data_IF_095611806156
#
_entry.id   IF_095611806156
#
_cell.length_a   1.000
_cell.length_b   1.000
_cell.length_c   1.000
_cell.angle_alpha   90.00
_cell.angle_beta   90.00
_cell.angle_gamma   90.00
#
_symmetry.space_group_name_H-M   'P 1'
#
loop_
_entity.id
_entity.type
_entity.pdbx_description
1 polymer ?
#
# COMPACT_ATOMS: atom_id res chain seq x y z
N UNK A 1 -10.78 -8.72 -13.55
CA UNK A 1 -9.84 -7.64 -13.62
C UNK A 1 -9.84 -7.47 -11.88
N UNK A 2 -10.34 -7.03 -11.38
CA UNK A 2 -10.27 -7.09 -9.26
C UNK A 2 -9.76 -8.12 -8.89
N UNK A 3 -9.60 -9.34 -9.60
CA UNK A 3 -8.70 -10.42 -8.71
C UNK A 3 -7.54 -10.15 -8.86
N UNK A 4 -6.74 -9.75 -10.20
CA UNK A 4 -6.12 -9.66 -10.94
C UNK A 4 -5.35 -8.48 -9.87
N UNK A 5 -5.81 -7.24 -9.54
CA UNK A 5 -5.43 -6.27 -8.86
C UNK A 5 -5.12 -6.48 -7.74
N UNK A 6 -6.00 -7.61 -6.94
CA UNK A 6 -5.71 -8.61 -5.67
C UNK A 6 -4.19 -8.86 -5.48
N UNK A 7 -4.41 -9.73 -6.41
CA UNK A 7 -3.21 -10.12 -6.96
C UNK A 7 -1.71 -9.49 -6.83
N UNK A 8 -1.62 -8.72 -7.31
CA UNK A 8 -0.49 -7.50 -8.12
C UNK A 8 -0.38 -6.79 -6.65
N UNK A 9 -1.47 -6.13 -6.00
CA UNK A 9 -1.31 -5.60 -4.93
C UNK A 9 -1.20 -6.18 -3.38
N UNK A 10 -1.01 -7.35 -3.30
CA UNK A 10 -1.51 -8.12 -2.08
C UNK A 10 -0.01 -8.34 -1.11
N UNK A 11 0.61 -8.47 -2.40
CA UNK A 11 2.47 -8.90 -1.74
C UNK A 11 2.66 -7.43 -1.23
N UNK A 12 2.54 -6.11 -1.62
CA UNK A 12 3.19 -5.24 -0.92
C UNK A 12 2.24 -4.62 0.50
N UNK A 13 0.87 -5.18 -0.12
CA UNK A 13 0.18 -4.87 1.48
C UNK A 13 0.75 -5.97 2.42
N UNK A 14 0.63 -6.73 2.32
CA UNK A 14 0.94 -8.20 2.97
C UNK A 14 2.09 -7.57 3.71
N UNK A 15 3.00 -6.72 3.66
CA UNK A 15 4.46 -6.29 4.39
C UNK A 15 4.26 -4.93 4.88
N UNK A 16 3.61 -4.15 3.86
CA UNK A 16 3.90 -2.73 4.90
C UNK A 16 2.26 -2.21 5.50
N UNK A 17 1.49 -3.41 5.41
CA UNK A 17 0.35 -3.41 6.87
C UNK A 17 -0.98 -2.43 6.39
N UNK A 18 -1.13 -1.82 7.14
CA UNK A 18 -2.01 -0.37 7.46
C UNK A 18 -3.67 -0.31 8.02
N UNK A 19 -3.84 0.17 8.22
CA UNK A 19 -4.87 0.69 9.08
C UNK A 19 -6.16 -0.70 8.94
N UNK A 20 -6.94 -1.04 10.12
CA UNK A 20 -7.96 -1.80 9.98
C UNK A 20 -9.06 -1.13 11.12
N UNK A 21 -11.01 -1.15 10.01
CA UNK A 21 -11.57 0.01 10.84
C UNK A 21 -12.41 -0.80 12.00
N UNK A 22 -12.47 0.14 12.60
CA UNK A 22 -13.48 -1.09 14.04
C UNK A 22 -14.60 -1.61 13.75
N UNK A 23 -14.75 -1.78 12.55
CA UNK A 23 -16.09 -2.87 12.24
C UNK A 23 -15.97 -3.72 11.31
N UNK A 24 -15.91 -4.88 11.47
CA UNK A 24 -15.92 -5.45 10.14
C UNK A 24 -16.26 -5.48 8.79
N UNK A 25 -17.75 -4.64 9.12
CA UNK A 25 -18.36 -4.61 7.47
C UNK A 25 -17.17 -3.81 7.28
N UNK A 26 -17.33 -2.49 7.61
CA UNK A 26 -16.30 -1.05 7.36
C UNK A 26 -15.11 -1.83 6.84
N UNK A 27 -14.04 -2.96 7.52
CA UNK A 27 -12.93 -3.06 7.10
C UNK A 27 -13.47 -3.85 5.34
N UNK A 28 -14.68 -4.98 5.32
CA UNK A 28 -15.14 -5.65 4.06
C UNK A 28 -14.95 -4.39 2.73
N UNK A 29 -16.37 -3.56 3.21
CA UNK A 29 -16.20 -2.63 2.01
C UNK A 29 -15.21 -1.27 1.86
N UNK A 30 -14.59 -1.21 2.91
CA UNK A 30 -13.18 -0.36 2.31
C UNK A 30 -12.68 -0.92 1.81
N UNK A 31 -12.09 -2.56 1.62
CA UNK A 31 -11.49 -3.64 1.05
C UNK A 31 -11.72 -3.40 -0.34
N UNK A 32 -12.76 -3.87 -0.40
CA UNK A 32 -13.68 -4.20 -1.68
C UNK A 32 -13.52 -2.60 -2.30
N UNK A 33 -13.79 -1.29 -1.65
CA UNK A 33 -14.15 -0.51 -2.88
C UNK A 33 -12.32 0.15 -3.03
N UNK A 34 -11.45 -0.31 -2.27
CA UNK A 34 -9.97 -0.19 -2.39
C UNK A 34 -9.68 -1.12 -3.68
N UNK A 35 -9.97 -2.53 -3.70
CA UNK A 35 -9.14 -3.05 -5.08
C UNK A 35 -10.33 -3.03 -6.10
N UNK A 36 -11.76 -2.50 -6.16
CA UNK A 36 -12.58 -2.68 -7.01
C UNK A 36 -12.42 -0.89 -7.31
N UNK A 37 -11.89 -0.03 -6.65
CA UNK A 37 -11.77 1.22 -7.33
C UNK A 37 -10.40 1.53 -8.16
N UNK A 38 -8.88 0.48 -7.55
CA UNK A 38 -8.00 0.80 -8.40
C UNK A 38 -8.35 0.16 -9.38
N UNK A 39 -9.40 -1.38 -10.05
CA UNK A 39 -9.37 -1.69 -11.17
C UNK A 39 -10.15 -0.61 -12.14
N UNK A 40 -11.23 -0.26 -11.54
CA UNK A 40 -11.37 0.66 -12.46
C UNK A 40 -10.81 1.61 -12.66
N UNK A 41 -9.89 2.31 -11.92
CA UNK A 41 -9.22 3.45 -12.35
C UNK A 41 -8.30 2.87 -13.79
N UNK A 42 -7.36 1.99 -13.42
CA UNK A 42 -6.65 1.20 -14.20
C UNK A 42 -6.97 1.10 -15.44
N UNK A 43 -8.64 0.48 -15.31
CA UNK A 43 -8.78 0.35 -16.80
C UNK A 43 -9.34 1.67 -17.55
N UNK A 44 -9.70 2.69 -16.92
CA UNK A 44 -10.35 3.59 -17.53
C UNK A 44 -9.51 4.75 -17.91
N UNK A 45 -8.09 4.96 -17.18
CA UNK A 45 -7.18 5.99 -17.16
C UNK A 45 -6.13 5.37 -18.26
N UNK A 46 -5.82 6.11 -19.06
CA UNK A 46 -4.58 5.82 -20.05
C UNK A 46 -3.31 6.64 -19.83
N UNK A 47 -2.32 6.72 -19.30
CA UNK A 47 -1.29 7.39 -19.29
C UNK A 47 -0.46 7.40 -20.55
N UNK A 48 0.05 8.22 -20.67
CA UNK A 48 1.07 8.66 -21.96
C UNK A 48 2.14 7.93 -21.18
N UNK A 49 3.25 8.25 -21.83
CA UNK A 49 5.16 7.69 -21.51
C UNK A 49 5.30 8.99 -20.46
N UNK A 50 5.31 9.72 -20.86
CA UNK A 50 5.74 11.22 -20.18
C UNK A 50 4.87 10.78 -18.62
N UNK A 51 3.78 10.53 -18.72
CA UNK A 51 3.19 10.60 -17.25
C UNK A 51 2.88 9.66 -16.58
N UNK A 52 3.21 8.38 -17.40
CA UNK A 52 3.66 7.09 -16.73
C UNK A 52 5.10 6.63 -16.10
N UNK A 53 6.10 7.56 -16.77
CA UNK A 53 7.29 7.37 -16.00
C UNK A 53 7.67 8.76 -14.76
N UNK A 54 7.09 9.73 -14.98
CA UNK A 54 6.94 10.84 -14.06
C UNK A 54 5.92 10.09 -12.79
N UNK A 55 5.25 9.19 -13.17
CA UNK A 55 4.35 8.67 -11.88
C UNK A 55 4.98 7.59 -11.21
N UNK A 56 5.58 6.50 -12.02
CA UNK A 56 6.65 5.92 -11.16
C UNK A 56 7.79 6.68 -10.37
N UNK A 57 8.18 7.43 -10.89
CA UNK A 57 9.19 8.31 -10.23
C UNK A 57 8.84 8.57 -8.58
N UNK A 58 7.55 9.66 -8.96
CA UNK A 58 6.81 10.20 -7.41
C UNK A 58 6.56 8.64 -6.81
N UNK A 59 6.00 7.84 -7.37
CA UNK A 59 5.44 6.73 -6.43
C UNK A 59 6.66 5.76 -5.79
N UNK A 60 7.72 5.36 -6.68
CA UNK A 60 9.01 5.68 -5.92
C UNK A 60 9.30 6.44 -4.83
N UNK A 61 9.45 7.72 -5.05
CA UNK A 61 9.88 8.50 -3.75
C UNK A 61 9.08 8.94 -2.72
N UNK A 62 8.09 8.85 -2.83
CA UNK A 62 6.97 8.69 -1.81
C UNK A 62 6.90 7.68 -1.08
N UNK A 63 6.24 6.31 -1.85
CA UNK A 63 6.95 5.25 -1.23
C UNK A 63 7.55 4.80 -0.13
N UNK A 64 9.20 5.42 -0.57
CA UNK A 64 10.44 5.23 0.02
C UNK A 64 10.38 5.83 1.18
N UNK A 65 10.09 7.15 1.17
CA UNK A 65 9.67 8.21 2.33
C UNK A 65 8.49 7.29 3.61
N UNK A 66 7.75 6.60 3.22
CA UNK A 66 6.75 6.39 3.60
C UNK A 66 6.89 5.03 4.61
N UNK A 67 7.46 4.59 3.72
CA UNK A 67 7.89 3.15 3.92
C UNK A 67 8.52 3.31 5.33
N UNK A 68 9.73 4.24 5.44
CA UNK A 68 10.91 4.29 6.03
C UNK A 68 10.10 4.88 7.38
N UNK A 69 9.26 6.07 7.45
CA UNK A 69 8.17 6.87 8.70
C UNK A 69 7.35 6.08 9.21
N UNK A 70 7.06 4.56 8.68
CA UNK A 70 5.75 4.14 8.85
C UNK A 70 5.46 3.01 8.80
N UNK A 71 6.28 2.17 8.02
CA UNK A 71 6.01 0.61 7.50
C UNK A 71 7.02 -0.04 8.97
N UNK A 72 6.35 -1.58 8.83
CA UNK A 72 4.85 -1.64 8.85
C UNK A 72 4.20 -1.11 9.95
N UNK A 73 2.71 -0.91 8.82
CA UNK A 73 2.25 0.12 9.95
C UNK A 73 0.92 -0.90 10.43
N UNK A 74 1.10 -1.31 11.98
CA UNK A 74 -0.09 -2.44 12.87
C UNK A 74 -0.83 -1.44 13.63
N UNK A 75 -1.82 -1.88 13.55
CA UNK A 75 -3.03 -1.52 14.91
C UNK A 75 -3.01 -1.68 16.36
N UNK A 76 -3.14 -1.53 17.33
CA UNK A 76 -3.52 -1.57 18.54
C UNK A 76 -4.29 -2.86 18.52
N UNK A 77 -5.17 -3.44 17.74
CA UNK A 77 -6.19 -4.91 17.74
C UNK A 77 -5.17 -6.03 17.35
N UNK A 78 -3.74 -5.86 16.47
CA UNK A 78 -2.79 -6.11 15.58
C UNK A 78 -1.29 -5.69 15.35
N UNK A 79 -1.28 -5.59 16.73
CA UNK A 79 0.26 -5.21 16.81
C UNK A 79 1.31 -6.16 16.90
N UNK A 80 2.53 -5.24 16.15
CA UNK A 80 3.79 -6.03 15.82
C UNK A 80 4.90 -5.93 16.37
N UNK A 81 5.02 -6.29 17.80
CA UNK A 81 5.88 -5.50 19.14
C UNK A 81 7.32 -6.03 18.87
N UNK A 82 7.92 -7.28 18.28
CA UNK A 82 9.33 -8.15 17.39
C UNK A 82 9.52 -7.04 16.91
N UNK A 83 11.12 -5.89 17.12
CA UNK A 83 11.66 -5.48 16.77
C UNK A 83 12.34 -6.30 14.82
N UNK A 84 12.90 -7.33 15.39
CA UNK A 84 12.94 -8.34 14.53
C UNK A 84 12.19 -8.25 12.98
N UNK A 85 10.97 -8.40 13.40
CA UNK A 85 9.74 -8.67 12.59
C UNK A 85 9.40 -7.79 12.12
N UNK A 86 9.66 -6.33 12.59
CA UNK A 86 8.75 -4.85 12.13
C UNK A 86 10.12 -4.78 11.23
N UNK A 87 11.38 -4.88 11.49
CA UNK A 87 12.50 -4.56 9.92
C UNK A 87 12.53 -5.17 9.09
N UNK A 88 11.97 -6.88 9.13
CA UNK A 88 12.03 -7.53 8.31
C UNK A 88 10.75 -7.49 7.41
N UNK A 89 9.53 -6.81 7.88
CA UNK A 89 8.39 -6.77 7.08
C UNK A 89 8.27 -4.93 6.34
N UNK A 90 9.58 -4.15 7.13
CA UNK A 90 9.87 -3.05 6.64
C UNK A 90 10.89 -2.98 5.18
N UNK A 91 11.71 -4.10 5.49
CA UNK A 91 12.84 -4.59 4.48
C UNK A 91 12.09 -5.07 3.26
N UNK A 92 10.94 -6.16 2.84
CA UNK A 92 10.15 -6.56 2.56
C UNK A 92 9.30 -6.10 1.79
N UNK A 93 8.67 -4.58 2.45
CA UNK A 93 8.07 -3.45 1.50
C UNK A 93 8.87 -2.65 0.37
N UNK A 94 9.50 -2.59 1.12
CA UNK A 94 11.05 -1.95 0.28
C UNK A 94 11.45 -2.38 -1.50
N UNK A 95 11.28 -4.17 -0.92
CA UNK A 95 11.65 -4.52 -2.08
C UNK A 95 10.51 -4.75 -3.09
N UNK A 96 9.01 -5.02 -2.68
CA UNK A 96 8.14 -5.35 -2.77
C UNK A 96 7.56 -3.96 -4.05
N UNK A 97 8.23 -2.62 -3.20
CA UNK A 97 8.14 -1.29 -4.05
C UNK A 97 8.87 -1.25 -5.26
N UNK A 98 10.33 -1.40 -4.90
CA UNK A 98 11.38 -1.73 -6.05
C UNK A 98 10.73 -2.16 -7.13
N UNK A 99 10.44 -3.72 -7.11
CA UNK A 99 10.15 -4.90 -7.81
C UNK A 99 8.84 -4.32 -8.56
N UNK A 100 8.39 -3.77 -7.99
CA UNK A 100 6.65 -2.92 -9.07
C UNK A 100 6.86 -1.80 -9.44
N UNK A 101 8.05 -0.84 -8.94
CA UNK A 101 8.21 -0.12 -9.85
C UNK A 101 8.57 -0.96 -11.14
N UNK A 102 9.83 -1.50 -11.13
CA UNK A 102 10.64 -2.46 -12.02
C UNK A 102 9.37 -2.41 -13.36
N UNK A 103 8.75 -3.56 -12.71
CA UNK A 103 7.52 -4.52 -13.47
C UNK A 103 6.26 -3.50 -14.42
N UNK A 104 6.38 -2.23 -13.38
CA UNK A 104 5.91 -1.70 -13.74
C UNK A 104 6.07 -0.16 -15.16
N UNK A 105 7.48 -0.08 -14.92
CA UNK A 105 8.39 0.49 -16.32
C UNK A 105 8.46 -0.63 -17.57
N UNK A 106 8.31 -1.96 -17.38
CA UNK A 106 8.73 -2.85 -18.27
C UNK A 106 7.90 -3.57 -19.12
N UNK A 107 6.68 -3.39 -18.46
CA UNK A 107 5.09 -3.69 -19.05
C UNK A 107 4.61 -2.35 -19.85
N UNK A 108 3.93 -3.31 -20.78
CA UNK A 108 3.33 -2.54 -22.17
C UNK A 108 2.32 -2.41 -22.13
N UNK A 109 1.44 -3.30 -21.26
CA UNK A 109 0.02 -3.35 -20.72
C UNK A 109 -0.17 -2.13 -19.96
N UNK A 110 -0.70 -1.03 -20.22
CA UNK A 110 -1.29 0.11 -19.68
C UNK A 110 -2.26 -0.34 -18.42
N UNK A 111 -3.31 -0.72 -18.31
CA UNK A 111 -3.92 -1.29 -17.62
C UNK A 111 -2.93 -2.25 -16.56
N UNK A 112 -2.33 -2.98 -16.47
CA UNK A 112 -1.47 -3.46 -15.89
C UNK A 112 -0.52 -2.77 -15.05
N UNK A 113 -0.07 -1.90 -15.69
CA UNK A 113 1.50 -1.03 -15.21
C UNK A 113 -0.01 -0.04 -14.19
N UNK A 114 -1.01 0.38 -14.39
CA UNK A 114 -1.66 1.43 -14.34
C UNK A 114 -1.70 0.84 -12.54
N UNK A 115 -2.32 -0.71 -12.39
CA UNK A 115 -2.86 -1.15 -11.29
C UNK A 115 -1.83 -1.11 -10.69
N UNK A 116 -0.26 -1.29 -10.33
CA UNK A 116 0.52 -1.48 -9.83
C UNK A 116 0.88 -0.03 -9.57
N UNK A 117 0.47 1.01 -10.14
CA UNK A 117 1.09 2.48 -10.09
C UNK A 117 -0.43 3.10 -8.88
N UNK A 118 -1.27 2.92 -8.96
CA UNK A 118 -2.42 3.52 -8.58
C UNK A 118 -2.70 2.51 -7.14
N UNK A 119 -2.11 1.34 -7.84
CA UNK A 119 -2.38 0.23 -5.70
C UNK A 119 -0.96 0.54 -5.12
N UNK A 120 0.24 1.08 -5.92
CA UNK A 120 0.88 1.25 -4.66
C UNK A 120 1.09 2.73 -4.16
N UNK A 121 0.33 3.53 -4.76
CA UNK A 121 0.39 4.60 -4.23
C UNK A 121 -1.33 4.95 -3.28
N UNK A 122 -1.96 3.92 -3.21
CA UNK A 122 -3.22 3.96 -2.56
C UNK A 122 -2.73 2.91 -1.63
N UNK A 123 -2.13 1.98 -1.46
CA UNK A 123 -1.79 1.53 -0.64
C UNK A 123 -0.23 2.34 0.15
N UNK A 124 0.37 3.02 -0.25
CA UNK A 124 1.14 3.54 0.71
C UNK A 124 0.30 4.72 1.49
N UNK A 125 -0.77 5.36 1.27
CA UNK A 125 -1.43 6.32 1.70
C UNK A 125 -2.25 5.23 2.81
N UNK A 126 -2.82 4.06 2.91
CA UNK A 126 -3.23 3.42 3.92
C UNK A 126 -2.56 3.09 5.34
N UNK A 127 -0.72 3.37 5.13
CA UNK A 127 -0.21 3.18 6.13
C UNK A 127 0.55 4.59 6.59
N UNK A 128 0.01 5.42 6.49
CA UNK A 128 0.56 6.86 6.97
C UNK A 128 -0.06 7.35 8.26
N UNK A 129 0.22 8.45 8.85
CA UNK A 129 -0.54 8.95 10.19
C UNK A 129 -1.88 9.66 10.02
N UNK A 130 -1.89 10.12 8.73
CA UNK A 130 -3.46 10.39 8.09
C UNK A 130 -4.53 9.72 8.26
N UNK A 131 -4.25 8.83 7.40
CA UNK A 131 -5.01 7.50 7.09
C UNK A 131 -5.29 7.00 8.37
N UNK A 132 -4.33 7.02 9.38
CA UNK A 132 -4.66 6.57 11.18
C UNK A 132 -5.54 7.42 11.57
N UNK A 133 -5.42 8.42 11.45
CA UNK A 133 -6.22 9.66 11.90
C UNK A 133 -7.59 9.93 11.53
N UNK A 134 -7.70 9.55 9.76
CA UNK A 134 -8.69 9.37 9.79
C UNK A 134 -10.12 8.29 10.31
N UNK A 135 -9.15 6.98 10.17
CA UNK A 135 -9.90 5.66 10.58
C UNK A 135 -9.82 5.53 11.95
N UNK A 136 -9.64 6.80 13.18
CA UNK A 136 -9.68 6.29 14.35
C UNK A 136 -8.78 5.26 15.01
N UNK A 137 -7.65 4.86 14.40
CA UNK A 137 -6.46 4.14 14.55
C UNK A 137 -5.35 4.59 15.12
N UNK A 138 -4.70 3.50 15.83
CA UNK A 138 -3.32 4.02 16.43
C UNK A 138 -2.37 2.77 15.85
N UNK A 139 -0.98 3.43 16.01
CA UNK A 139 0.07 2.39 15.98
C UNK A 139 0.47 1.31 17.27
N UNK A 140 -0.02 0.12 17.17
CA UNK A 140 0.51 -0.99 17.81
C UNK A 140 1.41 -0.78 18.96
N UNK A 141 2.93 -0.54 18.07
CA UNK A 141 3.95 -0.58 18.71
C UNK A 141 4.01 0.82 19.44
N UNK A 142 3.19 1.82 19.30
CA UNK A 142 3.69 3.35 19.70
C UNK A 142 2.52 3.39 21.75
N UNK A 143 1.55 2.28 21.29
CA UNK A 143 0.47 2.18 22.31
C UNK A 143 1.66 1.33 23.14
N UNK A 144 2.12 -0.43 23.08
CA UNK A 144 2.42 -1.14 24.00
C UNK A 144 3.91 -0.86 24.04
N UNK A 145 4.78 -0.06 23.37
CA UNK A 145 6.24 0.14 23.75
C UNK A 145 6.39 0.99 25.09
N UNK A 146 5.59 1.66 25.50
CA UNK A 146 5.30 2.22 27.02
C UNK A 146 5.21 1.34 27.85
N UNK A 147 4.46 0.26 28.00
CA UNK A 147 4.27 -0.68 28.74
C UNK A 147 4.89 -1.43 29.36
#
# INVERSE_FOLDING_TARGET
MTLITFLIIMPYRMFSGGFHLKTHLGCIISTCTFYCGIAFLAKNIVLNEIAKYSLIIATLIFGIIMIKLYAPADTEDVPILSKKVRKQKQIMSYVCLIIGMIISCIIKNNTISNIILFGYIAQTFTITRLAYKITNNKYGYEVYSNT
#
